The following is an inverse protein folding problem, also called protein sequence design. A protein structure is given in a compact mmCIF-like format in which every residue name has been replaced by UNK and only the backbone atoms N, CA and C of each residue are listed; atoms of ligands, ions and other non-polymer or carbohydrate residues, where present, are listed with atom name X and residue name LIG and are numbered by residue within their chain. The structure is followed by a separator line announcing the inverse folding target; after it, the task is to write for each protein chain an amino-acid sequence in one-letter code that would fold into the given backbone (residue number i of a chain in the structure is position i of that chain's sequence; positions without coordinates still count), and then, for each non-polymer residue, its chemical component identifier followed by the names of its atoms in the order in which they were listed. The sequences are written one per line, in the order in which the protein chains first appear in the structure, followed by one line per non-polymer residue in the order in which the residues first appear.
data_IF_755870825209
#
_entry.id   IF_755870825209
#
_cell.length_a   1.000
_cell.length_b   1.000
_cell.length_c   1.000
_cell.angle_alpha   90.00
_cell.angle_beta   90.00
_cell.angle_gamma   90.00
#
_symmetry.space_group_name_H-M   'P 1'
#
loop_
_entity.id
_entity.type
_entity.pdbx_description
1 polymer ?
#
# COMPACT_ATOMS: atom_id res chain seq x y z
N UNK A 1 64.24 35.78 -36.54
CA UNK A 1 64.91 36.65 -35.83
C UNK A 1 64.50 36.81 -34.40
N UNK A 2 64.30 35.47 -33.56
CA UNK A 2 65.03 35.78 -32.59
C UNK A 2 63.99 35.71 -31.03
N UNK A 3 63.99 35.06 -30.58
CA UNK A 3 64.22 34.09 -28.68
C UNK A 3 63.51 34.79 -28.12
N UNK A 4 62.42 34.80 -27.22
CA UNK A 4 62.98 33.52 -25.94
C UNK A 4 62.54 33.63 -25.50
N UNK A 5 62.10 32.14 -24.10
CA UNK A 5 62.24 31.69 -23.30
C UNK A 5 62.01 32.69 -21.47
N UNK A 6 61.55 32.20 -20.89
CA UNK A 6 61.56 30.83 -20.07
C UNK A 6 61.07 31.25 -19.23
N UNK A 7 60.44 30.50 -18.79
CA UNK A 7 60.36 30.00 -17.08
C UNK A 7 60.02 30.89 -15.96
N UNK A 8 59.09 30.87 -14.95
CA UNK A 8 59.35 30.52 -13.85
C UNK A 8 58.27 29.87 -12.68
N UNK A 9 58.57 29.05 -12.37
CA UNK A 9 58.34 27.80 -11.68
C UNK A 9 58.49 28.52 -10.29
N UNK A 10 57.57 29.05 -9.33
CA UNK A 10 57.17 29.67 -8.34
C UNK A 10 56.13 28.87 -7.31
N UNK A 11 56.21 28.29 -6.54
CA UNK A 11 55.29 27.39 -5.54
C UNK A 11 55.23 28.95 -4.58
N UNK A 12 53.80 29.38 -4.26
CA UNK A 12 53.63 29.61 -2.62
C UNK A 12 52.74 28.90 -2.14
N UNK A 13 53.04 28.17 -1.03
CA UNK A 13 52.80 27.86 -0.10
C UNK A 13 51.83 29.31 1.13
N UNK A 14 50.37 28.39 1.17
CA UNK A 14 49.71 29.04 2.99
C UNK A 14 48.67 29.73 2.77
N UNK A 15 47.77 29.43 2.75
CA UNK A 15 47.14 29.93 3.54
C UNK A 15 45.94 29.27 4.03
N UNK A 16 45.46 28.32 4.95
CA UNK A 16 44.58 27.86 5.07
C UNK A 16 43.50 28.61 5.94
N UNK A 17 42.45 29.36 5.53
CA UNK A 17 40.91 29.74 6.03
C UNK A 17 40.27 28.69 5.59
N UNK A 18 40.10 28.06 6.99
CA UNK A 18 38.85 27.18 7.16
C UNK A 18 37.67 27.89 7.11
N UNK A 19 36.70 28.41 5.93
CA UNK A 19 35.73 28.69 6.11
C UNK A 19 35.02 27.21 6.28
N UNK A 20 34.10 27.24 7.43
CA UNK A 20 33.15 26.51 7.77
C UNK A 20 32.20 26.72 6.85
N UNK A 21 31.94 25.95 5.81
CA UNK A 21 30.40 25.32 5.28
C UNK A 21 29.60 24.80 6.25
N UNK A 22 29.12 25.67 6.67
CA UNK A 22 27.77 24.68 7.28
C UNK A 22 26.81 24.25 6.31
N UNK A 23 27.38 23.01 5.83
CA UNK A 23 26.32 21.88 4.71
C UNK A 23 25.14 21.81 5.66
N UNK A 24 24.31 22.84 5.35
CA UNK A 24 22.78 22.25 5.42
C UNK A 24 22.77 21.24 4.95
N UNK A 25 23.10 20.33 4.78
CA UNK A 25 22.08 18.83 5.18
C UNK A 25 21.01 18.88 4.51
N UNK A 26 20.05 19.18 3.61
CA UNK A 26 19.09 19.47 3.10
C UNK A 26 18.39 17.92 3.42
N UNK A 27 17.85 17.68 4.28
CA UNK A 27 16.98 16.37 4.72
C UNK A 27 16.38 16.44 3.40
N UNK A 28 16.50 15.83 2.29
CA UNK A 28 15.60 15.29 1.56
C UNK A 28 14.56 14.37 2.28
N UNK A 29 13.78 15.51 2.67
CA UNK A 29 12.44 14.31 3.76
C UNK A 29 11.33 13.85 2.60
N UNK A 30 12.17 11.98 2.66
CA UNK A 30 11.71 10.90 2.06
C UNK A 30 10.82 11.29 1.64
N UNK A 31 9.83 12.08 1.04
CA UNK A 31 8.36 11.94 0.68
C UNK A 31 7.43 10.52 1.33
N UNK A 32 6.83 11.03 2.23
CA UNK A 32 6.33 9.90 2.97
C UNK A 32 5.53 8.98 2.76
N UNK A 33 6.06 7.73 2.17
CA UNK A 33 5.87 6.67 2.06
C UNK A 33 5.62 6.25 3.66
N UNK A 34 4.49 5.86 3.88
CA UNK A 34 4.00 4.90 4.79
C UNK A 34 4.42 3.73 4.90
N UNK A 35 5.27 3.23 5.54
CA UNK A 35 6.00 1.90 5.87
C UNK A 35 5.09 1.26 6.71
N UNK A 36 4.89 -0.35 6.15
CA UNK A 36 3.80 -1.19 7.01
C UNK A 36 4.38 -1.15 8.34
N UNK A 37 6.03 -0.88 8.76
CA UNK A 37 6.78 -0.82 9.56
C UNK A 37 6.32 0.17 10.77
N UNK A 38 5.46 0.91 10.70
CA UNK A 38 5.31 2.12 11.31
C UNK A 38 3.72 2.00 12.23
N UNK A 39 2.96 0.89 11.45
CA UNK A 39 1.33 0.92 12.30
C UNK A 39 1.68 0.07 13.89
N UNK A 40 0.81 1.09 14.49
CA UNK A 40 0.74 -0.05 15.73
C UNK A 40 -0.69 -0.98 15.29
N UNK A 41 -0.60 -1.93 15.93
CA UNK A 41 -1.50 -2.92 15.79
C UNK A 41 -2.92 -1.80 16.30
N UNK A 42 -4.10 -2.77 15.68
CA UNK A 42 -5.29 -1.46 15.85
C UNK A 42 -6.13 -1.61 17.61
N UNK A 43 -6.33 -0.64 18.33
CA UNK A 43 -6.41 -1.18 20.04
C UNK A 43 -7.88 -2.11 20.05
N UNK A 44 -8.76 -2.29 18.83
CA UNK A 44 -9.61 -3.04 18.68
C UNK A 44 -9.68 -4.26 18.52
N UNK A 45 -8.63 -5.09 18.84
CA UNK A 45 -8.77 -6.61 18.62
C UNK A 45 -8.72 -6.32 20.42
N UNK A 46 -9.58 -6.81 20.94
CA UNK A 46 -10.23 -6.99 22.25
C UNK A 46 -11.34 -7.99 22.16
N UNK A 47 -11.84 -8.72 23.31
CA UNK A 47 -12.66 -9.27 23.98
C UNK A 47 -13.71 -9.15 23.03
N UNK A 48 -14.10 -10.34 22.03
CA UNK A 48 -15.09 -10.24 21.27
C UNK A 48 -14.97 -9.52 20.07
N UNK A 49 -13.94 -9.31 19.08
CA UNK A 49 -14.03 -9.53 18.09
C UNK A 49 -14.53 -10.48 17.35
N UNK A 50 -15.35 -10.24 16.09
CA UNK A 50 -16.03 -11.32 15.45
C UNK A 50 -14.75 -10.94 14.23
N UNK A 51 -14.59 -12.00 13.60
CA UNK A 51 -13.63 -12.58 12.37
C UNK A 51 -14.35 -11.61 11.25
N UNK A 52 -13.23 -11.39 10.03
CA UNK A 52 -13.68 -10.80 9.39
C UNK A 52 -14.94 -10.83 7.86
N UNK A 53 -15.90 -10.58 8.12
CA UNK A 53 -16.71 -10.93 7.59
C UNK A 53 -16.54 -11.64 5.72
N UNK A 54 -17.31 -12.63 5.66
CA UNK A 54 -16.62 -13.72 4.24
C UNK A 54 -17.79 -12.65 3.69
N UNK A 55 -17.08 -12.62 2.20
CA UNK A 55 -18.06 -12.03 0.81
C UNK A 55 -17.82 -12.67 -0.11
N UNK A 56 -18.73 -12.59 -1.57
CA UNK A 56 -18.32 -13.05 -2.38
C UNK A 56 -17.18 -12.57 -3.25
N UNK A 57 -16.15 -13.54 -3.62
CA UNK A 57 -15.54 -13.30 -5.10
C UNK A 57 -15.46 -12.35 -6.08
N UNK A 58 -16.63 -12.60 -6.63
CA UNK A 58 -17.29 -11.98 -7.80
C UNK A 58 -16.71 -12.83 -9.21
N UNK A 59 -17.11 -12.00 -10.35
CA UNK A 59 -17.01 -12.83 -11.17
C UNK A 59 -15.29 -12.41 -12.42
N UNK A 60 -14.79 -11.67 -11.64
CA UNK A 60 -13.34 -10.61 -12.42
C UNK A 60 -12.46 -11.27 -11.37
N UNK A 61 -11.83 -12.72 -10.58
CA UNK A 61 -11.44 -13.14 -9.92
C UNK A 61 -10.51 -13.46 -11.09
N UNK A 62 -8.87 -13.77 -10.94
CA UNK A 62 -7.98 -14.34 -11.86
C UNK A 62 -7.23 -15.54 -10.98
N UNK A 63 -7.25 -16.44 -11.26
CA UNK A 63 -6.03 -17.11 -10.43
C UNK A 63 -4.77 -17.21 -10.67
N UNK A 64 -4.05 -17.29 -9.55
CA UNK A 64 -2.41 -17.01 -9.31
C UNK A 64 -1.85 -15.57 -9.94
N UNK A 65 -2.62 -14.68 -9.23
CA UNK A 65 -1.50 -13.71 -9.77
C UNK A 65 -0.14 -13.26 -9.50
N UNK A 66 0.80 -12.76 -9.62
CA UNK A 66 2.03 -12.59 -9.60
C UNK A 66 2.25 -12.03 -7.87
N UNK A 67 3.16 -12.21 -7.33
CA UNK A 67 3.93 -11.61 -6.22
C UNK A 67 4.16 -9.99 -6.26
N UNK A 68 3.07 -8.98 -5.88
CA UNK A 68 3.32 -7.82 -6.27
C UNK A 68 2.60 -6.74 -5.10
N UNK A 69 3.60 -6.41 -4.93
CA UNK A 69 2.84 -5.14 -3.98
C UNK A 69 2.47 -3.97 -4.21
N UNK A 70 3.44 -3.22 -5.58
CA UNK A 70 3.22 -1.98 -6.13
C UNK A 70 2.09 -1.81 -8.10
N UNK A 71 0.96 -1.56 -7.59
CA UNK A 71 0.35 -1.66 -8.57
C UNK A 71 0.25 -0.66 -9.10
N UNK A 72 1.08 0.77 -8.87
CA UNK A 72 1.03 2.08 -9.71
C UNK A 72 1.33 2.35 -10.77
N UNK A 73 2.63 1.12 -11.74
CA UNK A 73 2.77 1.26 -12.61
C UNK A 73 1.74 0.45 -13.87
N UNK A 74 0.51 0.09 -13.51
CA UNK A 74 -0.02 -0.85 -13.48
C UNK A 74 -1.53 0.33 -14.50
N UNK A 75 -1.41 1.39 -13.86
CA UNK A 75 -3.12 2.18 -14.26
C UNK A 75 -2.71 3.68 -13.88
N UNK A 76 -3.00 4.89 -14.80
CA UNK A 76 -3.18 5.93 -14.55
C UNK A 76 -4.63 5.99 -12.81
N UNK A 77 -4.15 6.92 -11.48
CA UNK A 77 -5.45 7.15 -11.20
C UNK A 77 -4.72 7.88 -9.79
N UNK A 78 -5.52 8.54 -8.73
CA UNK A 78 -5.14 9.11 -7.58
C UNK A 78 -4.59 8.10 -6.79
N UNK A 79 -3.05 8.08 -5.91
CA UNK A 79 -2.61 7.27 -5.48
C UNK A 79 -3.26 6.77 -4.61
N UNK A 80 -2.91 5.52 -3.91
CA UNK A 80 -3.02 5.40 -2.21
C UNK A 80 -2.57 4.09 -2.24
N UNK A 81 -2.80 3.78 -1.12
CA UNK A 81 -1.61 2.72 0.16
C UNK A 81 -2.94 1.87 0.80
N UNK A 82 -2.73 0.83 0.91
CA UNK A 82 -4.00 -0.27 1.51
C UNK A 82 -2.74 -0.70 2.51
N UNK A 83 -3.37 -0.85 3.51
CA UNK A 83 -2.21 -1.70 4.77
C UNK A 83 -3.12 -2.00 6.05
N UNK A 84 -2.64 -3.01 6.75
CA UNK A 84 -3.24 -3.45 7.70
C UNK A 84 -2.55 -4.49 8.10
N UNK A 85 -2.87 -5.23 9.39
CA UNK A 85 -2.65 -6.47 9.73
C UNK A 85 -3.66 -7.50 9.18
N UNK A 86 -2.33 -8.96 9.43
CA UNK A 86 -3.60 -10.45 9.81
C UNK A 86 -3.31 -10.97 11.13
N UNK A 87 -4.43 -10.97 11.02
CA UNK A 87 -4.56 -11.26 13.20
C UNK A 87 -5.20 -12.33 13.29
N UNK A 88 -5.25 -13.33 14.25
CA UNK A 88 -5.95 -14.34 14.49
C UNK A 88 -6.82 -13.81 15.74
N UNK A 89 -8.24 -14.51 15.96
CA UNK A 89 -9.36 -13.91 16.89
C UNK A 89 -8.41 -13.46 18.63
N UNK A 90 -7.37 -14.39 19.06
CA UNK A 90 -6.78 -13.72 19.78
C UNK A 90 -5.71 -12.30 19.93
N UNK A 91 -6.16 -11.83 18.81
CA UNK A 91 -5.37 -10.80 18.49
C UNK A 91 -3.29 -11.12 18.45
N UNK A 92 -3.45 -12.12 17.92
CA UNK A 92 -2.16 -12.50 17.84
C UNK A 92 -1.74 -11.85 16.00
N UNK A 93 -0.59 -11.68 15.75
CA UNK A 93 -0.21 -11.33 14.31
C UNK A 93 0.48 -12.74 13.80
N UNK A 94 -0.27 -12.68 12.68
CA UNK A 94 -0.14 -14.19 11.36
C UNK A 94 0.74 -13.88 10.61
N UNK A 95 2.07 -13.98 10.59
CA UNK A 95 2.86 -14.22 9.67
C UNK A 95 2.94 -15.65 8.39
N UNK A 96 3.54 -14.79 7.44
CA UNK A 96 3.62 -16.06 5.97
C UNK A 96 2.06 -15.49 5.56
N UNK A 97 0.76 -15.00 6.29
CA UNK A 97 -0.59 -14.63 5.54
C UNK A 97 -0.62 -14.45 4.12
N UNK A 98 -1.17 -15.08 3.38
CA UNK A 98 -1.24 -14.63 2.14
C UNK A 98 -2.39 -13.80 1.81
N UNK A 99 -2.15 -12.66 1.31
CA UNK A 99 -3.43 -11.26 1.26
C UNK A 99 -2.90 -11.09 -0.18
N UNK A 100 -4.05 -11.37 -1.30
CA UNK A 100 -4.29 -11.25 -2.02
C UNK A 100 -5.21 -10.10 -2.68
N UNK A 101 -4.54 -8.68 -3.72
CA UNK A 101 -5.92 -7.89 -4.10
C UNK A 101 -5.87 -7.60 -5.29
N UNK A 102 -7.25 -7.30 -5.46
CA UNK A 102 -7.25 -7.26 -7.15
C UNK A 102 -8.81 -5.90 -6.97
N UNK A 103 -8.41 -4.97 -8.18
CA UNK A 103 -9.79 -3.94 -8.38
C UNK A 103 -10.01 -3.46 -9.77
N UNK A 104 -10.32 -2.76 -9.52
CA UNK A 104 -10.73 -1.77 -11.15
C UNK A 104 -9.97 -0.87 -11.27
N UNK A 105 -9.62 -0.20 -12.57
CA UNK A 105 -8.85 1.07 -12.86
C UNK A 105 -10.00 2.43 -11.89
N UNK A 106 -9.07 3.58 -12.32
CA UNK A 106 -9.72 4.62 -12.04
C UNK A 106 -10.57 4.69 -12.79
N UNK A 107 -11.02 3.85 -13.67
CA UNK A 107 -12.67 4.27 -14.88
C UNK A 107 -13.54 3.16 -14.74
N UNK A 108 -13.17 2.23 -13.19
CA UNK A 108 -14.04 1.09 -12.76
C UNK A 108 -13.92 0.05 -14.01
N UNK A 109 -12.82 -0.14 -14.43
CA UNK A 109 -13.10 -1.34 -15.44
C UNK A 109 -11.51 -2.24 -14.79
N UNK A 110 -12.01 -3.67 -14.71
CA UNK A 110 -11.32 -4.93 -14.72
C UNK A 110 -9.72 -5.16 -15.73
N UNK A 111 -8.75 -5.84 -15.35
CA UNK A 111 -8.05 -6.02 -16.77
C UNK A 111 -8.86 -7.64 -16.62
N UNK A 112 -9.38 -8.52 -17.12
CA UNK A 112 -9.57 -9.69 -17.37
C UNK A 112 -8.93 -10.71 -18.19
N UNK A 113 -7.59 -9.92 -18.88
CA UNK A 113 -6.86 -11.11 -19.85
C UNK A 113 -5.27 -10.89 -18.99
N UNK A 114 -4.83 -10.25 -18.00
CA UNK A 114 -3.66 -10.21 -17.60
C UNK A 114 -3.87 -10.21 -15.78
N UNK A 115 -2.63 -9.68 -15.14
CA UNK A 115 -2.35 -8.89 -13.70
C UNK A 115 -2.65 -7.83 -13.56
N UNK A 116 -3.24 -7.13 -14.03
CA UNK A 116 -2.55 -5.29 -14.19
C UNK A 116 -4.08 -4.72 -12.78
N UNK A 117 -3.00 -4.50 -11.47
CA UNK A 117 -3.94 -4.01 -10.51
C UNK A 117 -4.34 -5.15 -9.91
N UNK A 118 -3.69 -6.52 -10.01
CA UNK A 118 -3.84 -7.43 -9.29
C UNK A 118 -2.36 -7.95 -9.12
N UNK A 119 -2.67 -8.50 -7.77
CA UNK A 119 -1.37 -9.51 -6.83
C UNK A 119 -1.32 -10.04 -5.59
N UNK A 120 -0.15 -10.51 -5.06
CA UNK A 120 -0.82 -10.82 -3.41
C UNK A 120 0.86 -10.56 -3.18
N UNK A 121 1.14 -10.34 -1.60
CA UNK A 121 2.17 -10.63 -0.82
C UNK A 121 1.73 -11.46 0.48
N UNK A 122 2.59 -11.41 0.96
CA UNK A 122 3.01 -12.58 1.98
C UNK A 122 3.36 -11.58 3.65
N UNK A 123 2.39 -11.18 4.57
CA UNK A 123 2.61 -11.18 6.09
C UNK A 123 3.75 -10.86 6.50
N UNK A 124 4.55 -10.19 7.00
CA UNK A 124 5.51 -10.12 7.67
C UNK A 124 5.66 -10.75 9.04
N UNK A 125 6.93 -11.32 10.10
CA UNK A 125 6.63 -11.49 11.07
C UNK A 125 6.10 -11.00 12.33
N UNK A 126 5.05 -9.75 11.71
CA UNK A 126 4.80 -8.56 12.59
C UNK A 126 3.11 -8.81 12.21
N UNK A 127 2.92 -9.72 11.09
CA UNK A 127 1.31 -9.73 10.35
C UNK A 127 1.04 -8.63 9.62
N UNK A 128 2.13 -7.78 9.26
CA UNK A 128 1.77 -6.54 8.11
C UNK A 128 1.90 -6.92 7.08
N UNK A 129 0.76 -6.05 6.29
CA UNK A 129 0.56 -6.30 4.69
C UNK A 129 0.51 -4.56 4.67
N UNK A 130 1.13 -4.53 3.27
CA UNK A 130 0.79 -2.94 2.62
C UNK A 130 0.88 -3.06 0.88
N UNK A 131 -0.26 -2.65 0.40
CA UNK A 131 0.01 -2.33 -0.91
C UNK A 131 -0.19 -1.02 -1.33
N UNK A 132 0.90 -0.46 -2.32
CA UNK A 132 0.89 0.83 -3.16
C UNK A 132 -0.25 0.95 -4.69
N UNK A 133 -0.94 1.24 -4.27
CA UNK A 133 -2.08 0.98 -5.60
C UNK A 133 -2.97 2.46 -6.42
N UNK A 134 -3.73 2.60 -6.36
CA UNK A 134 -4.89 3.59 -6.94
C UNK A 134 -6.06 3.40 -6.52
N UNK A 135 -6.96 4.27 -6.42
CA UNK A 135 -8.11 4.39 -5.81
C UNK A 135 -9.29 3.82 -6.88
N UNK A 136 -9.61 2.86 -6.76
CA UNK A 136 -10.02 1.96 -7.54
C UNK A 136 -11.91 2.80 -8.20
N UNK A 137 -12.23 2.87 -9.54
CA UNK A 137 -13.10 3.23 -10.11
C UNK A 137 -14.34 2.64 -9.59
N UNK A 138 -15.48 3.33 -9.33
CA UNK A 138 -16.89 2.44 -9.25
C UNK A 138 -17.56 1.92 -10.90
N UNK A 139 -17.76 0.28 -11.08
CA UNK A 139 -18.43 -0.12 -12.03
C UNK A 139 -19.93 -0.18 -11.42
N UNK A 140 -20.59 -0.34 -12.79
CA UNK A 140 -22.49 -0.39 -12.63
C UNK A 140 -23.08 -1.29 -11.39
N UNK A 141 -23.66 -0.37 -10.70
CA UNK A 141 -24.25 -1.65 -9.64
C UNK A 141 -24.10 -2.25 -8.31
N UNK A 142 -22.51 -1.55 -8.22
CA UNK A 142 -21.50 -1.75 -7.24
C UNK A 142 -21.31 -0.54 -6.53
N UNK A 143 -20.97 -0.06 -4.97
CA UNK A 143 -20.20 1.17 -4.22
C UNK A 143 -18.43 0.67 -4.79
N UNK A 144 -18.02 1.72 -4.40
CA UNK A 144 -16.40 1.76 -4.73
C UNK A 144 -15.69 0.92 -3.77
N UNK A 145 -15.08 -0.08 -3.62
CA UNK A 145 -14.41 -1.40 -3.31
C UNK A 145 -13.23 -2.11 -3.65
N UNK A 146 -12.39 -2.37 -2.94
CA UNK A 146 -11.04 -3.64 -3.16
C UNK A 146 -11.73 -5.24 -2.95
N UNK A 147 -11.77 -5.86 -3.92
CA UNK A 147 -11.42 -7.29 -3.48
C UNK A 147 -10.32 -7.78 -2.87
N UNK A 148 -10.37 -8.80 -1.53
CA UNK A 148 -9.43 -9.35 -0.73
C UNK A 148 -9.29 -11.10 -0.51
N UNK A 149 -8.42 -11.98 -1.29
CA UNK A 149 -8.17 -13.18 -0.39
C UNK A 149 -6.98 -12.98 0.69
N UNK A 150 -7.61 -13.41 1.83
CA UNK A 150 -6.60 -14.07 3.23
C UNK A 150 -6.71 -14.95 3.50
N UNK A 151 -4.78 -15.72 3.69
CA UNK A 151 -4.85 -16.95 3.87
C UNK A 151 -3.82 -17.29 4.40
N UNK A 152 -4.21 -17.91 6.09
CA UNK A 152 -3.23 -18.08 6.91
C UNK A 152 -2.17 -19.34 5.68
N UNK A 153 -0.56 -19.39 6.43
CA UNK A 153 -0.32 -21.34 6.24
C UNK A 153 -1.30 -22.52 6.54
N UNK A 154 -1.48 -22.82 5.44
CA UNK A 154 -2.32 -24.01 5.48
C UNK A 154 -3.74 -23.99 6.09
N UNK A 155 -4.06 -22.92 6.34
CA UNK A 155 -5.69 -22.11 6.75
C UNK A 155 -6.67 -21.97 5.29
N UNK A 156 -7.94 -21.67 5.52
CA UNK A 156 -8.87 -21.67 4.74
C UNK A 156 -8.95 -20.21 4.19
N UNK A 157 -9.06 -19.86 2.81
CA UNK A 157 -9.05 -18.72 2.38
C UNK A 157 -10.27 -17.56 2.98
N UNK A 158 -10.06 -16.89 3.99
CA UNK A 158 -11.17 -15.51 3.55
C UNK A 158 -11.42 -15.14 2.43
N UNK A 159 -12.04 -14.79 1.73
CA UNK A 159 -12.95 -13.76 0.57
C UNK A 159 -13.58 -12.57 0.94
N UNK A 160 -13.24 -12.00 1.02
CA UNK A 160 -13.99 -10.38 1.41
C UNK A 160 -13.88 -9.38 0.24
N UNK A 161 -14.45 -8.39 0.55
CA UNK A 161 -13.90 -7.15 -0.01
C UNK A 161 -14.01 -6.12 1.19
N UNK A 162 -13.36 -4.89 0.46
CA UNK A 162 -13.22 -3.47 1.63
C UNK A 162 -13.96 -2.55 1.15
N UNK A 163 -14.42 -1.99 2.14
CA UNK A 163 -15.60 -0.61 1.33
C UNK A 163 -14.96 0.93 1.45
N UNK A 164 -15.09 2.03 1.12
CA UNK A 164 -14.53 3.35 1.16
C UNK A 164 -15.91 3.85 2.18
N UNK A 165 -15.50 4.76 3.00
CA UNK A 165 -16.36 5.34 3.47
C UNK A 165 -17.29 6.76 3.03
N UNK A 166 -18.43 7.26 3.20
CA UNK A 166 -18.85 8.33 2.49
C UNK A 166 -19.41 8.04 1.13
N UNK A 167 -19.19 6.82 0.64
CA UNK A 167 -19.57 6.87 -1.33
C UNK A 167 -20.97 6.54 -0.96
N UNK A 168 -21.49 7.23 -1.79
CA UNK A 168 -22.92 7.30 -2.25
C UNK A 168 -23.54 5.79 -1.75
N UNK A 169 -22.91 5.38 -2.94
CA UNK A 169 -23.25 4.02 -3.73
C UNK A 169 -23.47 2.88 -2.49
N UNK A 170 -23.09 3.00 -1.26
CA UNK A 170 -22.73 2.52 0.07
C UNK A 170 -24.81 1.60 0.58
N UNK A 171 -25.31 2.68 0.88
CA UNK A 171 -26.63 2.35 0.89
C UNK A 171 -27.32 1.61 -0.05
N UNK A 172 -26.66 1.56 -1.57
CA UNK A 172 -27.88 0.83 -2.93
C UNK A 172 -27.04 -0.53 -2.90
N UNK A 173 -25.84 -0.67 -2.65
CA UNK A 173 -25.18 -2.19 -2.80
C UNK A 173 -25.60 -3.32 -1.85
N UNK A 174 -26.72 -4.25 -2.61
CA UNK A 174 -26.53 -4.84 -1.82
C UNK A 174 -25.82 -6.07 -1.61
N UNK A 175 -24.67 -5.97 -1.25
CA UNK A 175 -23.74 -6.81 -0.61
C UNK A 175 -22.74 -6.08 0.16
N UNK A 176 -23.03 -4.78 0.60
CA UNK A 176 -22.41 -3.65 1.33
C UNK A 176 -22.58 -4.32 2.75
N UNK A 177 -21.30 -3.81 3.79
CA UNK A 177 -21.37 -4.75 4.80
C UNK A 177 -20.33 -3.49 5.75
N UNK A 178 -21.03 -2.89 6.41
CA UNK A 178 -20.16 -1.56 7.28
C UNK A 178 -18.84 -1.94 8.14
N UNK A 179 -18.57 -2.81 8.47
CA UNK A 179 -17.96 -3.75 9.04
C UNK A 179 -16.80 -3.73 8.01
N UNK A 180 -17.03 -3.46 7.34
CA UNK A 180 -15.45 -3.90 6.08
C UNK A 180 -15.26 -2.85 5.53
N UNK A 181 -15.57 -1.50 6.19
CA UNK A 181 -14.82 0.10 5.48
C UNK A 181 -13.80 0.03 6.30
N UNK A 182 -13.18 0.63 5.27
CA UNK A 182 -11.59 1.07 5.73
C UNK A 182 -11.61 2.21 6.61
N UNK A 183 -10.68 2.61 7.47
CA UNK A 183 -10.01 3.54 8.19
C UNK A 183 -9.44 4.49 6.71
N UNK A 184 -9.88 5.50 6.47
CA UNK A 184 -9.45 6.05 5.42
C UNK A 184 -8.80 7.83 5.68
N UNK A 185 -7.64 7.62 5.15
CA UNK A 185 -6.60 9.54 5.30
C UNK A 185 -6.89 10.08 4.29
N UNK A 186 -7.32 10.91 3.67
CA UNK A 186 -6.21 11.82 2.97
C UNK A 186 -5.33 12.60 3.27
N UNK A 187 -4.08 12.47 2.07
CA UNK A 187 -2.83 12.86 1.87
C UNK A 187 -2.60 13.90 1.55
N UNK A 188 -1.43 14.37 1.36
CA UNK A 188 -1.14 15.42 0.27
C UNK A 188 -1.03 14.90 -1.23
N UNK A 189 -0.76 13.94 -1.69
CA UNK A 189 -0.21 13.02 -2.52
C UNK A 189 -0.99 12.04 -2.50
N UNK A 190 -2.09 11.69 -2.06
CA UNK A 190 -3.27 10.42 -2.04
C UNK A 190 -3.83 10.21 -1.00
N UNK A 191 -3.97 8.44 -0.62
CA UNK A 191 -4.77 8.09 0.13
C UNK A 191 -4.47 7.33 1.12
N UNK A 192 -4.66 7.01 2.14
CA UNK A 192 -4.03 5.82 3.19
C UNK A 192 -5.68 4.89 3.93
N UNK A 193 -5.60 3.88 3.12
CA UNK A 193 -6.84 2.83 3.78
C UNK A 193 -5.87 1.95 4.56
N UNK A 194 -6.41 2.15 5.50
CA UNK A 194 -6.21 0.67 6.63
C UNK A 194 -7.29 -0.19 6.89
N UNK A 195 -7.18 -1.48 6.97
CA UNK A 195 -7.82 -2.46 7.47
C UNK A 195 -7.19 -3.61 8.12
N UNK A 196 -7.53 -4.30 9.26
CA UNK A 196 -6.97 -5.63 10.07
C UNK A 196 -7.83 -6.45 9.71
N UNK A 197 -7.46 -7.54 9.40
CA UNK A 197 -7.96 -9.03 8.99
C UNK A 197 -8.27 -9.77 10.24
N UNK A 198 -8.95 -10.38 10.61
CA UNK A 198 -9.48 -11.12 11.92
C UNK A 198 -9.27 -12.67 11.20
N UNK A 199 -8.54 -13.30 11.22
CA UNK A 199 -8.71 -14.88 10.39
C UNK A 199 -8.50 -16.10 11.28
N UNK A 200 -9.66 -16.82 11.24
CA UNK A 200 -9.72 -18.17 12.35
C UNK A 200 -8.85 -19.27 11.45
#
# INVERSE_FOLDING_TARGET
MSRGQDASRRAILHAWLAAGATGVAGRVLAQGRIAPGRLEATPSCGDGDTPTPRQTEGPFYSAGPPEKADFRPDAPGEPMVLLGFVLDPDCHPIAEARVDLWHTDGDGRYDNRGFRLRGYQTTDEQGRFGFETIVPGVYPGRTRHFHVKVQRPAGRVLTTQLYFPGEPGNGRDFIFDERLLMDIRQLADGRVGRFDFIIA
#
